data_IF_150184855329
#
_entry.id   IF_150184855329
#
_cell.length_a   1.000
_cell.length_b   1.000
_cell.length_c   1.000
_cell.angle_alpha   90.00
_cell.angle_beta   90.00
_cell.angle_gamma   90.00
#
_symmetry.space_group_name_H-M   'P 1'
#
loop_
_entity.id
_entity.type
_entity.pdbx_description
1 polymer ?
#
# COMPACT_ATOMS: atom_id res chain seq x y z
N UNK A 1 -12.49 -9.50 -7.49
CA UNK A 1 -12.30 -8.17 -6.43
C UNK A 1 -12.80 -6.96 -7.32
N UNK A 2 -14.02 -5.87 -6.63
CA UNK A 2 -14.32 -5.07 -7.22
C UNK A 2 -13.28 -3.90 -6.83
N UNK A 3 -12.93 -2.97 -7.86
CA UNK A 3 -11.51 -1.95 -7.07
C UNK A 3 -12.27 -0.96 -6.82
N UNK A 4 -11.44 -0.54 -5.72
CA UNK A 4 -11.60 0.77 -5.08
C UNK A 4 -12.04 2.18 -5.98
N UNK A 5 -13.21 2.48 -5.80
CA UNK A 5 -13.85 3.75 -6.86
C UNK A 5 -13.51 4.54 -6.21
N UNK A 6 -14.16 5.16 -4.86
CA UNK A 6 -13.89 6.01 -3.49
C UNK A 6 -13.67 5.61 -2.52
N UNK A 7 -13.09 6.43 -1.70
CA UNK A 7 -12.75 6.52 -0.06
C UNK A 7 -13.49 7.78 0.99
N UNK A 8 -13.35 7.31 1.95
CA UNK A 8 -14.32 8.01 2.91
C UNK A 8 -13.07 7.80 4.32
N UNK A 9 -12.35 8.86 4.34
CA UNK A 9 -11.70 8.66 5.81
C UNK A 9 -12.30 9.83 6.67
N UNK A 10 -12.61 9.24 8.27
CA UNK A 10 -13.18 10.65 9.15
C UNK A 10 -12.40 10.42 9.96
N UNK A 11 -11.56 11.44 11.21
CA UNK A 11 -11.50 10.88 12.49
C UNK A 11 -9.99 10.08 12.77
N UNK A 12 -9.40 9.95 11.86
CA UNK A 12 -8.30 9.36 11.36
C UNK A 12 -6.76 9.69 11.19
N UNK A 13 -5.60 9.81 12.46
CA UNK A 13 -4.23 10.59 12.38
C UNK A 13 -4.55 12.50 12.00
N UNK A 14 -4.08 12.74 11.17
CA UNK A 14 -4.05 14.08 10.46
C UNK A 14 -5.59 14.60 10.02
N UNK A 15 -6.30 13.41 9.79
CA UNK A 15 -7.29 13.66 8.85
C UNK A 15 -8.42 13.68 9.66
N UNK A 16 -9.28 14.94 9.56
CA UNK A 16 -10.08 15.39 10.35
C UNK A 16 -11.40 14.66 9.18
N UNK A 17 -11.56 14.57 8.34
CA UNK A 17 -12.77 14.50 7.42
C UNK A 17 -11.80 14.86 5.70
N UNK A 18 -11.85 13.09 5.03
CA UNK A 18 -11.57 13.73 3.74
C UNK A 18 -12.23 12.51 2.78
N UNK A 19 -12.81 13.15 1.78
CA UNK A 19 -13.05 12.56 0.77
C UNK A 19 -12.61 12.30 -0.71
N UNK A 20 -12.65 10.85 -1.30
CA UNK A 20 -11.33 10.61 -2.37
C UNK A 20 -12.36 10.13 -3.22
N UNK A 21 -12.75 10.62 -4.22
CA UNK A 21 -13.25 10.27 -5.44
C UNK A 21 -12.38 9.49 -6.38
N UNK A 22 -12.88 9.10 -7.55
CA UNK A 22 -12.30 8.97 -9.38
C UNK A 22 -10.94 8.22 -8.62
N UNK A 23 -10.87 7.20 -7.49
CA UNK A 23 -10.06 6.26 -7.81
C UNK A 23 -9.82 5.56 -8.79
N UNK A 24 -8.38 5.43 -9.80
CA UNK A 24 -7.82 4.61 -10.93
C UNK A 24 -7.22 3.48 -10.44
N UNK A 25 -6.65 2.65 -11.36
CA UNK A 25 -5.58 1.74 -11.99
C UNK A 25 -4.44 1.70 -10.74
N UNK A 26 -4.13 3.25 -11.00
CA UNK A 26 -3.38 3.76 -10.38
C UNK A 26 -3.26 5.08 -9.59
N UNK A 27 -3.24 5.18 -8.34
CA UNK A 27 -3.62 5.93 -7.27
C UNK A 27 -2.04 6.73 -6.82
N UNK A 28 -2.09 8.23 -7.04
CA UNK A 28 -0.76 8.55 -6.77
C UNK A 28 -0.48 9.67 -5.56
N UNK A 29 -0.16 9.41 -4.88
CA UNK A 29 -0.33 10.94 -3.93
C UNK A 29 1.42 11.52 -3.71
N UNK A 30 1.30 12.70 -3.60
CA UNK A 30 2.34 13.51 -3.60
C UNK A 30 1.78 14.76 -2.47
N UNK A 31 2.79 15.08 -2.17
CA UNK A 31 2.99 16.37 -1.08
C UNK A 31 4.25 16.48 -0.91
N UNK A 32 4.13 17.79 0.30
CA UNK A 32 5.64 17.92 1.14
C UNK A 32 5.68 17.06 2.16
N UNK A 33 6.96 16.52 2.84
CA UNK A 33 6.72 16.23 3.58
C UNK A 33 5.70 16.38 5.18
N UNK A 34 5.61 15.42 5.94
CA UNK A 34 4.63 15.41 7.30
C UNK A 34 3.40 16.09 6.77
N UNK A 35 2.49 15.87 5.87
CA UNK A 35 1.52 16.37 5.41
C UNK A 35 -0.04 15.24 5.19
N UNK A 36 0.64 14.29 5.83
CA UNK A 36 -0.03 13.32 5.66
C UNK A 36 -0.28 11.76 5.04
N UNK A 37 0.33 11.90 4.22
CA UNK A 37 0.33 10.71 2.71
C UNK A 37 0.10 9.52 3.03
N UNK A 38 1.10 9.37 4.54
CA UNK A 38 1.18 7.82 5.40
C UNK A 38 -0.27 7.43 5.82
N UNK A 39 -0.35 8.54 6.11
CA UNK A 39 -1.95 8.42 6.94
C UNK A 39 -2.99 8.07 5.96
N UNK A 40 -3.21 8.24 5.02
CA UNK A 40 -3.85 8.17 4.00
C UNK A 40 -3.74 6.23 4.07
N UNK A 41 -2.21 5.78 3.20
CA UNK A 41 -2.39 4.58 2.60
C UNK A 41 -2.29 3.88 4.51
N UNK A 42 -2.04 4.05 5.09
CA UNK A 42 -2.02 3.73 6.92
C UNK A 42 -4.14 3.52 6.83
N UNK A 43 -4.85 4.21 6.61
CA UNK A 43 -5.98 4.25 6.69
C UNK A 43 -6.87 3.00 5.72
N UNK A 44 -6.48 3.02 4.56
CA UNK A 44 -6.44 1.71 3.80
C UNK A 44 -6.22 0.15 4.22
N UNK A 45 -4.76 0.81 4.59
CA UNK A 45 -4.22 -0.31 4.99
C UNK A 45 -4.71 -1.05 6.59
N UNK A 46 -5.41 -0.52 6.90
CA UNK A 46 -5.91 -1.16 8.52
C UNK A 46 -6.65 -1.77 7.87
N UNK A 47 -7.73 -2.38 6.69
CA UNK A 47 -7.99 -3.24 6.33
C UNK A 47 -6.63 -4.70 6.09
N UNK A 48 -5.78 -4.03 5.63
CA UNK A 48 -4.88 -5.59 5.52
C UNK A 48 -4.68 -6.47 7.09
N UNK A 49 -5.00 -5.52 7.85
CA UNK A 49 -4.23 -6.13 9.20
C UNK A 49 -5.35 -7.85 9.36
N UNK A 50 -6.59 -7.56 8.83
CA UNK A 50 -7.52 -8.84 9.27
C UNK A 50 -6.94 -10.20 8.48
N UNK A 51 -6.29 -9.83 7.44
CA UNK A 51 -5.19 -10.88 6.91
C UNK A 51 -4.71 -11.68 8.00
N UNK A 52 -4.08 -11.11 9.07
CA UNK A 52 -3.17 -11.62 9.91
C UNK A 52 -3.70 -11.88 11.50
N UNK A 53 -5.17 -12.09 10.94
CA UNK A 53 -6.05 -12.61 12.53
C UNK A 53 -5.50 -13.99 12.30
N UNK A 54 -4.72 -14.47 14.06
CA UNK A 54 -4.27 -15.86 14.19
C UNK A 54 -2.51 -15.84 14.59
N UNK A 55 -2.16 -14.73 13.33
CA UNK A 55 -0.44 -14.61 13.67
C UNK A 55 -0.34 -13.79 14.52
N UNK A 56 1.22 -13.68 14.89
CA UNK A 56 1.65 -12.76 15.78
C UNK A 56 1.64 -10.96 15.00
N UNK A 57 0.72 -11.19 14.97
CA UNK A 57 0.43 -9.47 14.35
C UNK A 57 0.66 -8.11 15.21
N UNK A 58 1.38 -7.48 14.95
CA UNK A 58 1.73 -6.04 15.81
C UNK A 58 0.70 -5.00 15.42
N UNK A 59 -0.17 -4.21 15.79
CA UNK A 59 -1.19 -3.27 15.17
C UNK A 59 0.19 -1.87 14.31
N UNK A 60 1.14 -1.78 14.86
CA UNK A 60 2.28 -1.20 14.39
C UNK A 60 3.21 -1.24 13.45
N UNK A 61 2.91 -2.90 12.36
CA UNK A 61 3.03 -3.44 11.33
C UNK A 61 2.31 -2.44 10.49
N UNK A 62 0.97 -2.37 10.79
CA UNK A 62 0.37 -1.71 9.64
C UNK A 62 0.63 0.09 10.07
N UNK A 63 0.13 0.47 10.76
CA UNK A 63 0.07 2.04 11.50
C UNK A 63 1.40 1.93 12.68
N UNK A 64 2.11 3.41 12.22
CA UNK A 64 2.98 4.01 13.32
C UNK A 64 2.71 4.84 14.33
N UNK A 65 2.27 3.75 15.16
CA UNK A 65 1.73 4.50 16.65
C UNK A 65 2.43 4.03 17.90
N UNK A 66 2.76 4.87 18.84
CA UNK A 66 3.28 4.07 20.34
C UNK A 66 1.41 4.02 21.25
N UNK A 67 0.65 4.53 21.11
CA UNK A 67 -0.68 4.76 22.01
C UNK A 67 -1.60 4.72 20.54
N UNK A 68 -3.04 3.85 20.94
CA UNK A 68 -3.83 3.57 19.94
C UNK A 68 -5.04 4.96 20.02
N UNK A 69 -4.71 6.37 21.01
CA UNK A 69 -5.51 7.44 21.17
C UNK A 69 -4.72 8.10 20.11
N UNK A 70 -3.47 8.03 19.45
CA UNK A 70 -2.54 8.38 18.45
C UNK A 70 -2.83 8.05 17.10
N UNK A 71 -4.08 7.05 16.82
CA UNK A 71 -5.13 6.75 15.67
C UNK A 71 -5.91 7.54 15.17
N UNK A 72 -6.68 8.45 16.33
CA UNK A 72 -7.80 9.52 16.54
C UNK A 72 -7.28 10.92 15.94
N UNK A 73 -7.99 11.90 15.52
CA UNK A 73 -7.67 12.71 14.74
C UNK A 73 -7.50 13.95 16.29
N UNK A 74 -6.53 14.29 16.76
CA UNK A 74 -6.13 15.41 17.39
C UNK A 74 -6.14 14.54 19.11
N UNK A 75 -6.05 13.02 18.91
CA UNK A 75 -5.88 12.16 19.80
C UNK A 75 -7.38 12.36 20.70
N UNK A 76 -8.56 12.36 19.95
CA UNK A 76 -9.82 12.63 20.10
C UNK A 76 -10.81 11.66 20.10
N UNK A 77 -10.72 10.23 20.55
CA UNK A 77 -10.77 8.92 20.73
C UNK A 77 -12.60 8.84 21.46
N UNK A 78 -13.45 9.91 21.50
CA UNK A 78 -14.80 10.08 22.29
C UNK A 78 -15.31 10.01 20.54
N UNK A 79 -15.25 10.44 19.61
CA UNK A 79 -15.46 10.04 18.14
C UNK A 79 -14.56 8.99 17.45
N UNK A 80 -15.41 7.89 16.84
CA UNK A 80 -14.68 6.61 16.55
C UNK A 80 -14.08 7.25 14.98
N UNK A 81 -12.71 6.47 14.53
CA UNK A 81 -12.30 6.44 13.62
C UNK A 81 -13.47 5.77 12.30
N UNK A 82 -13.22 6.27 11.56
CA UNK A 82 -14.20 5.43 10.12
C UNK A 82 -13.20 5.53 8.69
N UNK A 83 -13.34 4.28 8.50
CA UNK A 83 -12.62 4.10 6.81
C UNK A 83 -13.38 3.47 6.04
N UNK A 84 -14.21 3.95 5.27
CA UNK A 84 -15.48 3.28 3.98
C UNK A 84 -14.83 3.45 2.94
N UNK A 85 -14.90 2.24 2.44
CA UNK A 85 -14.75 2.07 0.73
C UNK A 85 -15.89 1.39 -0.02
N UNK A 86 -15.93 2.70 -1.20
CA UNK A 86 -16.82 2.09 -2.03
C UNK A 86 -18.34 2.17 -1.79
N UNK A 87 -18.62 3.26 -0.92
CA UNK A 87 -19.98 3.83 -0.02
C UNK A 87 -20.22 1.98 0.95
N UNK A 88 -19.58 1.50 0.95
CA UNK A 88 -20.42 -0.25 1.32
C UNK A 88 -19.63 -1.16 2.37
N UNK A 89 -18.32 -0.80 2.69
CA UNK A 89 -17.56 -1.43 2.83
C UNK A 89 -17.01 -0.31 4.51
N UNK A 90 -17.19 -0.52 5.64
CA UNK A 90 -16.99 0.27 6.69
C UNK A 90 -15.98 -0.03 7.70
N UNK A 91 -14.78 0.65 7.93
CA UNK A 91 -13.95 0.23 8.83
C UNK A 91 -14.20 1.21 10.46
N UNK A 92 -14.25 0.48 11.36
CA UNK A 92 -14.57 1.31 12.47
C UNK A 92 -13.32 1.22 13.80
N UNK A 93 -12.61 2.35 14.02
CA UNK A 93 -11.87 1.88 15.13
C UNK A 93 -13.05 2.94 16.24
N UNK A 94 -12.65 2.12 17.46
CA UNK A 94 -13.57 2.69 18.73
C UNK A 94 -12.78 2.25 19.99
N UNK A 95 -12.22 3.58 20.48
CA UNK A 95 -11.61 3.18 21.88
C UNK A 95 -12.56 2.74 22.71
N UNK A 96 -12.27 1.98 23.99
CA UNK A 96 -13.35 1.85 24.89
C UNK A 96 -12.99 2.36 26.55
N UNK A 97 -14.09 2.68 27.61
CA UNK A 97 -13.69 3.25 28.42
C UNK A 97 -12.15 2.72 29.38
N UNK A 98 -12.00 1.68 29.09
CA UNK A 98 -10.80 0.64 29.73
C UNK A 98 -9.49 1.10 28.77
N UNK A 99 -10.15 2.07 27.69
CA UNK A 99 -8.34 2.35 26.96
C UNK A 99 -8.40 0.95 26.08
N UNK A 100 -9.09 -0.17 25.31
CA UNK A 100 -8.83 -0.68 24.70
C UNK A 100 -9.24 -0.72 23.09
N UNK A 101 -8.45 -0.62 22.35
CA UNK A 101 -9.40 -0.49 20.59
C UNK A 101 -10.06 -1.73 20.06
N UNK A 102 -11.41 -1.56 19.82
CA UNK A 102 -12.44 -2.32 19.25
C UNK A 102 -12.12 -1.76 17.50
N UNK A 103 -12.13 -3.04 16.93
CA UNK A 103 -12.38 -2.76 15.56
C UNK A 103 -13.17 -3.36 14.92
N UNK A 104 -14.17 -2.51 14.19
CA UNK A 104 -15.50 -3.17 13.56
C UNK A 104 -15.38 -2.86 12.19
N UNK A 105 -15.73 -4.06 11.67
CA UNK A 105 -15.89 -3.32 9.71
C UNK A 105 -17.55 -4.39 9.45
N UNK A 106 -18.27 -3.28 8.79
CA UNK A 106 -19.47 -3.58 8.41
C UNK A 106 -19.83 -3.60 6.93
N UNK A 107 -19.96 -4.27 6.36
CA UNK A 107 -20.36 -4.17 4.78
C UNK A 107 -22.22 -4.03 4.74
N UNK A 108 -21.87 -2.82 3.95
CA UNK A 108 -23.80 -2.31 3.65
C UNK A 108 -24.09 -3.01 2.49
N UNK A 109 -24.98 -3.68 2.57
CA UNK A 109 -25.93 -3.59 1.46
C UNK A 109 -27.07 -2.61 1.03
N UNK A 110 -26.75 -1.91 -0.49
CA UNK A 110 -27.64 -0.91 -0.49
C UNK A 110 -28.67 -1.66 -1.52
N UNK A 111 -29.81 -1.82 -0.75
CA UNK A 111 -31.10 -2.40 -0.91
C UNK A 111 -32.24 -0.90 -1.62
N UNK A 112 -32.60 -0.94 -2.72
CA UNK A 112 -33.95 -0.11 -3.63
C UNK A 112 -34.63 0.81 -2.75
N UNK A 113 -34.38 0.16 -1.65
CA UNK A 113 -35.45 1.24 -0.59
C UNK A 113 -34.99 1.74 0.76
N UNK A 114 -33.76 2.62 -0.23
CA UNK A 114 -33.10 3.39 1.22
C UNK A 114 -32.54 2.88 2.32
N UNK A 115 -33.22 1.47 3.03
CA UNK A 115 -32.76 1.76 4.41
C UNK A 115 -31.33 1.02 4.50
N UNK A 116 -29.87 1.36 4.35
CA UNK A 116 -28.75 0.54 5.50
C UNK A 116 -28.86 -0.22 6.04
N UNK A 117 -29.47 -1.63 5.45
CA UNK A 117 -29.07 -2.96 6.49
C UNK A 117 -27.88 -3.40 6.16
N UNK A 118 -27.47 -3.58 8.03
CA UNK A 118 -25.79 -3.66 7.45
C UNK A 118 -25.97 -5.69 7.31
N UNK A 119 -24.90 -5.98 6.78
CA UNK A 119 -25.51 -7.44 6.07
C UNK A 119 -24.41 -8.16 6.93
N UNK A 120 -23.46 -7.63 8.20
CA UNK A 120 -22.31 -8.46 8.50
C UNK A 120 -21.89 -7.19 9.08
N UNK A 121 -21.77 -7.78 10.37
CA UNK A 121 -21.09 -6.74 11.44
C UNK A 121 -19.75 -7.91 12.64
N UNK A 122 -18.97 -7.87 11.84
CA UNK A 122 -17.70 -8.47 12.51
C UNK A 122 -17.09 -7.90 13.44
N UNK A 123 -16.84 -8.05 14.59
CA UNK A 123 -15.76 -7.10 15.84
C UNK A 123 -14.93 -7.34 15.95
N UNK A 124 -13.67 -7.04 16.01
CA UNK A 124 -12.74 -7.75 16.87
C UNK A 124 -12.11 -6.57 17.70
N UNK A 125 -11.94 -7.25 19.12
CA UNK A 125 -11.65 -6.59 19.97
C UNK A 125 -9.98 -6.89 20.13
N UNK A 126 -9.17 -5.70 19.74
CA UNK A 126 -7.75 -5.88 20.25
C UNK A 126 -7.32 -5.35 21.72
N UNK A 127 -7.23 -6.36 22.81
CA UNK A 127 -6.78 -5.77 23.90
C UNK A 127 -5.67 -6.17 23.96
N UNK A 128 -4.65 -5.22 24.34
CA UNK A 128 -2.85 -5.00 24.89
C UNK A 128 -2.47 -5.85 23.34
N UNK A 129 -3.30 -5.77 21.86
CA UNK A 129 -1.99 -5.51 20.87
C UNK A 129 -2.32 -7.04 20.41
N UNK A 130 -3.61 -7.70 21.39
CA UNK A 130 -3.89 -9.27 20.72
C UNK A 130 -5.34 -9.07 20.04
N UNK A 131 -5.49 -9.81 18.88
CA UNK A 131 -6.58 -9.95 18.44
C UNK A 131 -6.87 -11.01 19.21
N UNK A 132 -8.69 -11.13 18.96
CA UNK A 132 -9.45 -12.14 19.79
C UNK A 132 -10.92 -12.30 18.67
N UNK A 133 -10.99 -13.13 18.34
CA UNK A 133 -11.88 -12.99 17.25
C UNK A 133 -13.12 -13.42 18.14
N UNK A 134 -14.31 -12.48 17.27
CA UNK A 134 -15.54 -12.63 17.60
C UNK A 134 -16.62 -13.09 16.38
N UNK A 135 -16.80 -14.10 16.03
CA UNK A 135 -17.41 -14.94 15.47
C UNK A 135 -18.41 -14.04 14.39
N UNK A 136 -17.89 -13.95 13.45
CA UNK A 136 -18.58 -13.45 11.97
C UNK A 136 -17.67 -13.53 10.26
N UNK A 137 -16.36 -13.46 10.57
CA UNK A 137 -15.57 -13.50 9.40
C UNK A 137 -15.45 -14.19 8.31
N UNK A 138 -16.47 -15.63 8.39
CA UNK A 138 -16.45 -16.95 7.94
C UNK A 138 -17.73 -16.51 6.76
N UNK A 139 -18.00 -15.34 6.39
CA UNK A 139 -18.88 -14.95 5.10
C UNK A 139 -17.83 -14.91 4.10
N UNK A 140 -18.21 -15.64 2.76
CA UNK A 140 -16.86 -15.64 1.65
C UNK A 140 -16.85 -14.11 1.17
N UNK A 141 -17.99 -13.63 0.93
CA UNK A 141 -18.11 -12.07 0.30
C UNK A 141 -16.54 -10.67 0.88
N UNK A 142 -17.14 -10.64 1.90
CA UNK A 142 -16.82 -10.30 2.89
C UNK A 142 -14.76 -10.45 3.66
N UNK A 143 -14.67 -11.91 3.34
CA UNK A 143 -13.45 -12.15 3.25
C UNK A 143 -12.51 -11.77 2.31
N UNK A 144 -13.32 -11.75 0.76
CA UNK A 144 -12.71 -11.42 -0.17
C UNK A 144 -12.14 -10.14 0.18
N UNK A 145 -13.12 -9.11 0.09
CA UNK A 145 -12.67 -7.51 -0.22
C UNK A 145 -11.82 -7.46 1.05
N UNK A 146 -11.57 -8.38 1.87
CA UNK A 146 -10.86 -7.51 2.98
C UNK A 146 -9.02 -8.30 2.70
N UNK A 147 -9.22 -9.50 2.17
CA UNK A 147 -8.24 -10.49 1.63
C UNK A 147 -7.07 -9.67 0.81
N UNK A 148 -8.23 -8.75 -0.17
CA UNK A 148 -7.85 -8.08 -1.09
C UNK A 148 -7.06 -6.87 -1.34
N UNK A 149 -7.16 -6.36 -0.16
CA UNK A 149 -6.57 -5.43 0.66
C UNK A 149 -5.16 -5.76 1.24
N UNK A 150 -3.72 -4.82 0.72
CA UNK A 150 -2.26 -5.71 0.69
C UNK A 150 -1.52 -4.07 0.96
N UNK A 151 -0.95 -4.15 1.99
CA UNK A 151 0.06 -3.19 2.44
C UNK A 151 1.29 -3.63 2.41
N UNK A 152 2.28 -3.42 1.53
CA UNK A 152 3.53 -3.88 1.67
C UNK A 152 4.12 -2.44 2.03
N UNK A 153 5.20 -2.84 3.04
CA UNK A 153 6.57 -2.16 3.39
C UNK A 153 7.99 -3.14 3.70
N UNK A 154 8.84 -2.29 2.71
CA UNK A 154 10.11 -3.43 2.76
C UNK A 154 10.63 -3.18 3.83
N UNK A 155 11.25 -4.06 4.58
CA UNK A 155 12.58 -3.43 5.76
C UNK A 155 13.67 -4.81 5.42
N UNK A 156 14.49 -3.78 5.61
CA UNK A 156 16.02 -5.11 5.10
C UNK A 156 16.47 -5.58 6.06
N UNK A 157 16.05 -5.98 7.15
CA UNK A 157 16.50 -6.94 8.13
C UNK A 157 15.25 -7.84 8.54
N UNK A 158 14.29 -7.47 7.58
CA UNK A 158 13.21 -8.83 7.42
C UNK A 158 13.76 -10.46 7.38
N UNK A 159 13.36 -11.59 7.94
CA UNK A 159 13.19 -13.03 7.34
C UNK A 159 12.83 -12.83 6.38
N UNK A 160 12.74 -13.83 4.98
CA UNK A 160 12.30 -14.24 4.50
C UNK A 160 12.04 -15.58 4.21
N UNK A 161 12.15 -16.32 5.29
CA UNK A 161 12.34 -17.98 4.89
C UNK A 161 10.77 -18.10 5.88
N UNK A 162 10.01 -17.44 6.09
CA UNK A 162 9.00 -18.35 6.59
C UNK A 162 7.92 -18.91 5.57
N UNK A 163 7.49 -19.96 6.16
CA UNK A 163 6.66 -20.99 5.59
C UNK A 163 5.33 -20.31 5.32
N UNK A 164 4.85 -20.30 4.51
CA UNK A 164 3.03 -19.05 4.23
C UNK A 164 2.66 -19.34 3.18
N UNK A 165 1.49 -18.67 2.18
CA UNK A 165 1.28 -18.91 1.37
C UNK A 165 1.87 -18.07 -0.15
N UNK A 166 1.44 -18.88 -1.51
CA UNK A 166 2.14 -18.48 -2.78
C UNK A 166 2.82 -17.07 -3.12
N UNK A 167 1.61 -16.19 -2.62
CA UNK A 167 1.18 -14.79 -2.33
C UNK A 167 2.19 -14.01 -1.48
N UNK A 168 2.93 -13.32 -1.96
CA UNK A 168 3.71 -12.43 -0.62
C UNK A 168 2.97 -11.90 0.56
N UNK A 169 3.58 -12.28 1.71
CA UNK A 169 2.97 -12.20 2.98
C UNK A 169 2.95 -10.69 3.39
N UNK A 170 2.10 -10.15 3.75
CA UNK A 170 1.61 -8.48 3.98
C UNK A 170 2.34 -8.20 5.82
N UNK A 171 3.12 -7.60 6.44
CA UNK A 171 3.55 -6.38 5.51
C UNK A 171 4.67 -6.27 4.78
N UNK A 172 5.64 -7.60 5.06
CA UNK A 172 7.13 -7.50 5.58
C UNK A 172 7.82 -8.37 4.16
N UNK A 173 6.71 -9.36 3.61
CA UNK A 173 7.28 -10.24 2.60
C UNK A 173 8.26 -11.37 3.21
N UNK A 174 7.90 -12.04 4.79
CA UNK A 174 8.63 -12.71 5.49
C UNK A 174 8.55 -14.21 4.80
N UNK A 175 7.96 -14.42 3.76
CA UNK A 175 7.71 -15.61 2.93
C UNK A 175 8.09 -15.68 1.79
N UNK A 176 9.07 -14.53 1.52
CA UNK A 176 9.27 -14.72 -0.25
C UNK A 176 10.04 -15.43 -1.14
N UNK A 177 11.02 -16.37 0.01
CA UNK A 177 11.23 -17.47 -0.18
C UNK A 177 10.22 -18.90 -0.97
N UNK A 178 9.19 -19.39 -0.02
CA UNK A 178 8.08 -19.72 -0.60
C UNK A 178 7.43 -19.58 -1.68
N UNK A 179 7.36 -17.77 -1.71
CA UNK A 179 6.92 -17.22 -3.21
C UNK A 179 7.87 -17.53 -4.43
N UNK A 180 9.22 -17.48 -3.86
CA UNK A 180 10.49 -17.88 -5.35
C UNK A 180 10.10 -19.19 -5.67
N UNK A 181 9.64 -20.12 -4.20
CA UNK A 181 9.74 -21.47 -5.06
C UNK A 181 8.42 -21.57 -5.94
N UNK A 182 7.69 -21.22 -5.27
CA UNK A 182 5.92 -21.78 -6.13
C UNK A 182 5.82 -20.49 -7.85
N UNK A 183 6.59 -19.60 -7.70
CA UNK A 183 6.38 -18.69 -9.03
C UNK A 183 7.81 -18.69 -9.78
N UNK A 184 7.62 -19.32 -11.07
CA UNK A 184 8.51 -19.44 -11.73
C UNK A 184 9.11 -18.22 -12.47
N UNK A 185 7.56 -17.95 -12.84
CA UNK A 185 7.93 -16.41 -13.74
C UNK A 185 8.52 -15.48 -12.92
N UNK A 186 8.29 -15.25 -11.76
CA UNK A 186 9.13 -14.33 -10.43
C UNK A 186 10.64 -14.79 -10.46
N UNK A 187 10.96 -16.12 -10.36
CA UNK A 187 12.15 -16.40 -10.12
C UNK A 187 12.44 -16.04 -11.73
N UNK A 188 12.30 -16.57 -13.12
CA UNK A 188 13.06 -15.38 -14.30
C UNK A 188 13.15 -13.64 -14.32
N UNK A 189 12.02 -13.44 -13.41
CA UNK A 189 12.35 -11.83 -13.93
C UNK A 189 13.49 -11.12 -12.34
N UNK A 190 13.64 -12.13 -11.59
CA UNK A 190 14.44 -12.01 -10.57
C UNK A 190 16.03 -12.13 -11.17
N UNK A 191 16.13 -13.07 -11.72
CA UNK A 191 17.29 -13.80 -12.67
C UNK A 191 17.74 -12.52 -13.49
N UNK A 192 16.93 -12.24 -13.98
CA UNK A 192 17.30 -11.65 -15.15
C UNK A 192 17.99 -10.22 -14.72
N UNK A 193 17.56 -9.99 -13.42
CA UNK A 193 18.23 -8.33 -13.07
C UNK A 193 19.46 -8.71 -12.42
N UNK A 194 20.27 -9.83 -12.29
CA UNK A 194 21.59 -10.14 -12.16
C UNK A 194 22.48 -10.40 -13.35
N UNK A 195 21.61 -10.83 -14.38
CA UNK A 195 22.59 -11.14 -15.90
C UNK A 195 23.53 -9.94 -15.94
N UNK A 196 23.92 -8.90 -15.89
CA UNK A 196 24.55 -7.75 -16.32
C UNK A 196 25.95 -8.14 -14.58
N UNK A 197 25.51 -8.46 -13.54
CA UNK A 197 26.08 -8.47 -12.39
C UNK A 197 27.05 -10.42 -12.80
N UNK A 198 26.65 -10.53 -13.36
CA UNK A 198 27.39 -12.01 -13.70
C UNK A 198 26.84 -12.66 -12.63
N UNK A 199 25.69 -12.87 -11.94
CA UNK A 199 25.56 -14.01 -10.90
C UNK A 199 24.14 -14.63 -11.39
N UNK A 200 24.14 -15.73 -10.84
CA UNK A 200 23.27 -16.93 -11.00
C UNK A 200 22.31 -16.77 -10.00
N UNK A 201 20.79 -16.67 -9.77
CA UNK A 201 19.86 -16.73 -8.95
C UNK A 201 19.86 -18.46 -8.05
N UNK A 202 20.37 -18.39 -7.18
CA UNK A 202 20.18 -20.14 -6.53
C UNK A 202 19.05 -19.96 -5.15
N UNK A 203 18.08 -20.95 -5.35
CA UNK A 203 16.81 -21.06 -4.02
C UNK A 203 17.22 -22.70 -4.02
N UNK A 204 17.33 -22.53 -2.33
CA UNK A 204 17.48 -24.06 -2.13
C UNK A 204 16.02 -23.73 -0.72
N UNK A 205 16.03 -25.47 -0.08
CA UNK A 205 15.49 -25.54 0.66
C UNK A 205 15.17 -24.29 2.08
N UNK A 206 16.27 -23.70 2.07
CA UNK A 206 16.21 -22.92 3.61
C UNK A 206 16.95 -21.50 3.13
N UNK A 207 17.21 -21.27 2.05
CA UNK A 207 17.68 -19.65 1.50
C UNK A 207 17.60 -19.07 -0.06
N UNK A 208 17.81 -18.05 0.09
CA UNK A 208 18.25 -17.46 -1.59
C UNK A 208 19.26 -16.95 -1.74
N UNK A 209 20.11 -16.75 -2.07
CA UNK A 209 21.57 -16.66 -2.60
C UNK A 209 22.15 -16.32 -4.09
N UNK A 210 22.82 -16.00 -4.40
CA UNK A 210 23.33 -15.21 -5.72
C UNK A 210 24.81 -15.81 -6.07
N UNK A 211 25.43 -16.97 -6.93
CA UNK A 211 26.23 -17.18 -7.47
C UNK A 211 26.77 -16.57 -8.01
N UNK A 212 28.39 -15.91 -7.78
CA UNK A 212 29.42 -15.31 -8.66
C UNK A 212 30.59 -16.34 -8.68
N UNK A 213 30.44 -16.66 -10.02
CA UNK A 213 31.78 -17.56 -11.05
C UNK A 213 32.84 -16.47 -10.73
N UNK A 214 33.77 -17.05 -10.43
CA UNK A 214 35.23 -16.24 -10.18
C UNK A 214 35.68 -17.35 -11.19
N UNK A 215 35.98 -18.52 -11.29
CA UNK A 215 36.19 -19.30 -12.77
C UNK A 215 35.57 -20.16 -12.55
N UNK A 216 35.92 -20.81 -14.16
CA UNK A 216 35.44 -22.05 -14.48
C UNK A 216 34.53 -23.29 -13.22
N UNK A 217 35.61 -23.22 -12.02
CA UNK A 217 35.39 -24.28 -11.03
C UNK A 217 35.19 -23.96 -9.98
N UNK A 218 35.69 -22.68 -9.20
CA UNK A 218 34.88 -21.49 -8.53
C UNK A 218 34.07 -20.71 -8.58
N UNK A 219 32.95 -20.51 -7.89
CA UNK A 219 32.33 -19.66 -7.49
C UNK A 219 32.08 -18.77 -6.01
N UNK A 220 31.31 -17.71 -5.72
CA UNK A 220 31.23 -17.00 -3.88
C UNK A 220 29.39 -17.05 -4.50
N UNK A 221 29.30 -17.41 -2.97
CA UNK A 221 28.18 -17.56 -2.98
C UNK A 221 27.50 -16.32 -2.11
N UNK A 222 26.86 -15.16 -2.61
CA UNK A 222 26.39 -14.10 -2.32
C UNK A 222 24.85 -14.47 -1.66
N UNK A 223 24.72 -14.29 -0.08
CA UNK A 223 22.89 -14.40 0.31
C UNK A 223 22.57 -13.64 0.54
N UNK A 224 21.07 -13.49 0.30
CA UNK A 224 20.65 -12.33 0.15
C UNK A 224 20.41 -11.14 0.75
N UNK A 225 20.76 -11.65 2.03
CA UNK A 225 20.91 -10.19 3.17
C UNK A 225 22.16 -9.42 2.26
N UNK A 226 23.22 -9.60 1.96
CA UNK A 226 24.22 -9.63 1.62
C UNK A 226 23.98 -8.63 0.12
N UNK A 227 22.66 -8.47 -0.77
CA UNK A 227 22.19 -8.33 -1.56
C UNK A 227 22.46 -6.89 -1.85
N UNK A 228 23.01 -5.66 -2.30
CA UNK A 228 22.41 -4.25 -2.41
C UNK A 228 20.89 -4.37 -2.16
N UNK A 229 20.80 -2.89 -1.40
CA UNK A 229 19.66 -2.50 -0.49
C UNK A 229 18.59 -1.96 -1.78
N UNK A 230 18.97 -1.42 -3.06
CA UNK A 230 18.26 -1.08 -4.17
C UNK A 230 17.58 -2.53 -4.66
N UNK A 231 18.83 -3.63 -4.62
CA UNK A 231 18.15 -4.66 -5.56
C UNK A 231 17.28 -5.40 -4.89
N UNK A 232 17.33 -5.62 -3.41
CA UNK A 232 16.12 -6.15 -2.46
C UNK A 232 15.00 -5.71 -2.13
N UNK A 233 15.10 -4.42 -2.54
CA UNK A 233 13.55 -3.79 -2.73
C UNK A 233 13.06 -4.21 -3.92
N UNK A 234 13.58 -4.02 -4.93
CA UNK A 234 12.89 -4.07 -6.21
C UNK A 234 12.81 -5.27 -6.39
N UNK A 235 13.08 -6.35 -5.85
CA UNK A 235 13.11 -8.11 -5.81
C UNK A 235 11.61 -8.23 -4.59
N UNK A 236 11.36 -7.31 -3.68
CA UNK A 236 10.39 -7.48 -2.83
C UNK A 236 8.97 -6.91 -3.53
N UNK A 237 9.02 -5.47 -4.48
CA UNK A 237 7.89 -5.13 -4.40
C UNK A 237 7.41 -5.91 -6.08
N UNK A 238 9.30 -6.40 -6.70
CA UNK A 238 8.36 -7.11 -7.79
C UNK A 238 7.40 -8.75 -7.68
N UNK A 239 8.27 -8.66 -6.50
CA UNK A 239 7.39 -10.42 -6.05
C UNK A 239 5.63 -10.15 -5.09
N UNK A 240 5.77 -8.94 -4.79
CA UNK A 240 4.50 -7.88 -4.12
C UNK A 240 3.55 -8.00 -5.46
N UNK A 241 4.01 -7.60 -6.45
CA UNK A 241 3.24 -7.27 -7.58
C UNK A 241 3.02 -8.54 -8.60
N UNK A 242 4.11 -9.65 -8.51
CA UNK A 242 3.73 -10.69 -9.68
C UNK A 242 3.02 -11.93 -8.62
N UNK A 243 3.53 -12.05 -7.50
CA UNK A 243 2.54 -12.74 -6.55
C UNK A 243 1.12 -12.53 -6.48
N UNK A 244 0.52 -11.14 -6.70
CA UNK A 244 -0.65 -11.39 -6.24
C UNK A 244 -1.39 -10.94 -7.46
N UNK A 245 -2.75 -11.56 -7.75
CA UNK A 245 -4.11 -11.14 -8.65
C UNK A 245 -5.26 -10.22 -8.37
N UNK A 246 -5.98 -9.61 -8.81
CA UNK A 246 -7.32 -9.05 -8.51
C UNK A 246 -7.07 -8.05 -7.02
N UNK A 247 -6.22 -7.94 -7.05
CA UNK A 247 -5.85 -7.50 -5.26
C UNK A 247 -5.32 -5.58 -5.07
N UNK A 248 -5.53 -4.98 -4.26
CA UNK A 248 -5.18 -3.83 -3.83
C UNK A 248 -3.67 -3.63 -3.45
N UNK A 249 -2.75 -2.72 -3.62
CA UNK A 249 -1.29 -3.22 -3.34
C UNK A 249 -0.98 -1.68 -2.94
N UNK A 250 -0.80 -1.67 -1.51
CA UNK A 250 -0.13 -0.17 -1.01
C UNK A 250 1.31 -0.30 -0.74
N UNK A 251 1.54 0.77 -1.50
CA UNK A 251 3.26 0.95 -1.60
C UNK A 251 3.32 2.43 -0.88
N UNK A 252 4.17 2.18 0.37
CA UNK A 252 4.72 3.82 0.90
C UNK A 252 6.46 3.72 0.42
N UNK A 253 7.09 4.85 -0.50
CA UNK A 253 7.69 5.14 -1.16
C UNK A 253 8.88 4.17 -1.75
N UNK A 254 8.41 3.49 -2.36
CA UNK A 254 8.56 2.19 -2.94
C UNK A 254 10.11 2.37 -3.56
N UNK A 255 10.33 3.49 -3.92
CA UNK A 255 11.28 3.89 -5.18
C UNK A 255 12.69 4.21 -3.46
N UNK A 256 12.66 4.05 -2.61
CA UNK A 256 13.72 4.68 -1.65
C UNK A 256 14.69 4.09 -1.38
N UNK A 257 15.95 4.43 -1.38
CA UNK A 257 17.55 4.96 -2.13
C UNK A 257 17.35 3.55 -3.41
N UNK A 258 16.40 3.57 -4.31
CA UNK A 258 16.40 3.45 -6.03
C UNK A 258 17.42 3.77 -6.29
N UNK A 259 18.42 3.20 -7.03
CA UNK A 259 19.11 4.36 -8.40
C UNK A 259 18.05 4.51 -9.47
N UNK A 260 18.32 5.64 -10.54
CA UNK A 260 16.87 6.20 -11.48
C UNK A 260 16.42 4.70 -12.09
N UNK A 261 17.33 4.27 -12.87
CA UNK A 261 17.12 3.02 -13.22
C UNK A 261 15.99 2.21 -13.15
N UNK A 262 16.03 1.80 -11.78
CA UNK A 262 15.74 0.62 -11.35
C UNK A 262 14.19 1.46 -10.60
N UNK A 263 13.87 2.48 -10.38
CA UNK A 263 12.38 2.91 -10.23
C UNK A 263 12.13 2.85 -11.60
N UNK A 264 12.91 2.97 -12.55
CA UNK A 264 11.81 2.64 -14.23
C UNK A 264 11.53 1.17 -14.11
N UNK A 265 12.04 0.42 -14.28
CA UNK A 265 12.20 -1.03 -13.83
C UNK A 265 10.99 -1.24 -12.88
N UNK A 266 10.87 -0.93 -11.59
CA UNK A 266 9.74 -1.06 -10.54
C UNK A 266 8.59 -0.48 -11.50
N UNK A 267 8.54 1.22 -12.09
CA UNK A 267 6.81 1.66 -12.46
C UNK A 267 6.71 0.85 -13.65
N UNK A 268 7.94 0.06 -14.45
CA UNK A 268 7.58 -1.00 -15.23
C UNK A 268 6.50 -2.33 -15.01
N UNK A 269 6.77 -2.46 -13.97
CA UNK A 269 6.19 -3.60 -13.30
C UNK A 269 4.41 -3.39 -13.05
N UNK A 270 4.51 -1.89 -12.55
CA UNK A 270 3.06 -1.62 -12.23
C UNK A 270 1.95 -1.34 -13.39
N UNK A 271 3.09 -0.54 -14.14
CA UNK A 271 1.84 0.08 -15.51
C UNK A 271 1.99 -1.31 -16.29
N UNK A 272 2.47 -2.38 -16.52
CA UNK A 272 1.82 -3.94 -16.97
C UNK A 272 1.46 -4.50 -16.36
N UNK A 273 1.02 -4.57 -14.85
CA UNK A 273 0.62 -5.60 -14.33
C UNK A 273 -1.15 -4.57 -14.38
N UNK A 274 -1.99 -5.79 -14.85
CA UNK A 274 -3.69 -5.17 -15.38
C UNK A 274 -4.57 -5.86 -14.61
N UNK A 275 -4.23 -6.51 -13.50
CA UNK A 275 -4.68 -7.58 -12.63
C UNK A 275 -4.83 -6.57 -11.31
N UNK A 276 -4.26 -6.28 -11.29
CA UNK A 276 -4.27 -5.19 -9.16
C UNK A 276 -4.50 -3.57 -9.52
N UNK A 277 -4.80 -2.93 -8.49
CA UNK A 277 -4.68 -1.56 -7.88
C UNK A 277 -4.13 -1.30 -7.50
N UNK A 278 -3.33 -0.16 -7.40
CA UNK A 278 -2.18 0.54 -6.71
C UNK A 278 -2.54 1.88 -6.19
N UNK A 279 -2.26 2.31 -5.00
CA UNK A 279 -1.92 3.41 -4.25
C UNK A 279 -0.80 3.72 -3.54
N UNK A 280 -0.52 4.60 -4.08
CA UNK A 280 1.37 4.71 -3.62
C UNK A 280 1.86 6.24 -3.35
N UNK A 281 2.28 6.10 -2.24
CA UNK A 281 3.38 7.40 -1.86
C UNK A 281 4.10 7.46 -2.53
N UNK A 282 4.58 8.88 -3.09
CA UNK A 282 5.93 8.98 -3.54
C UNK A 282 6.70 10.41 -3.45
N UNK A 283 7.44 10.48 -3.03
CA UNK A 283 8.44 11.72 -3.52
C UNK A 283 9.46 11.67 -4.64
N UNK A 284 9.77 10.79 -5.33
CA UNK A 284 10.38 11.14 -6.68
C UNK A 284 9.36 11.46 -7.61
N UNK A 285 10.15 12.41 -8.73
CA UNK A 285 9.54 12.70 -10.04
C UNK A 285 9.53 11.57 -10.69
N UNK A 286 10.42 10.48 -11.10
CA UNK A 286 10.91 9.76 -11.70
C UNK A 286 9.87 8.90 -11.78
N UNK A 287 9.34 8.59 -10.00
CA UNK A 287 7.82 7.48 -10.43
C UNK A 287 6.91 8.10 -10.76
N UNK A 288 6.65 9.65 -10.20
CA UNK A 288 5.54 10.27 -11.41
C UNK A 288 5.55 10.65 -12.66
N UNK A 289 6.58 10.64 -13.21
CA UNK A 289 6.65 10.85 -15.08
C UNK A 289 6.46 9.95 -15.28
N UNK A 290 7.46 8.34 -15.39
CA UNK A 290 6.87 7.32 -15.89
C UNK A 290 5.11 6.91 -15.69
N UNK A 291 5.05 6.84 -15.09
CA UNK A 291 3.57 6.72 -14.98
C UNK A 291 2.65 8.04 -15.61
N UNK A 292 2.87 9.22 -15.58
CA UNK A 292 2.26 10.30 -16.26
C UNK A 292 2.51 9.69 -17.47
N UNK A 293 3.67 9.33 -18.26
CA UNK A 293 4.26 9.16 -19.79
C UNK A 293 3.37 7.81 -20.62
N UNK A 294 3.66 6.68 -19.26
CA UNK A 294 2.82 5.31 -20.21
C UNK A 294 1.59 4.90 -19.61
N UNK A 295 1.13 5.72 -18.56
CA UNK A 295 0.25 5.08 -17.96
C UNK A 295 -1.32 6.33 -17.68
N UNK A 296 -1.13 7.16 -17.89
CA UNK A 296 -1.93 8.50 -18.28
C UNK A 296 -3.66 7.92 -17.65
N UNK A 297 -3.87 7.66 -18.60
CA UNK A 297 -5.52 6.86 -18.51
C UNK A 297 -6.31 5.71 -17.40
N UNK A 298 -5.00 5.53 -17.15
CA UNK A 298 -5.11 4.57 -15.50
C UNK A 298 -4.46 5.22 -14.53
N UNK A 299 -4.03 6.37 -14.53
CA UNK A 299 -3.82 7.35 -13.27
C UNK A 299 -4.46 8.31 -12.64
N UNK A 300 -4.21 8.60 -11.41
CA UNK A 300 -5.00 9.32 -10.62
C UNK A 300 -3.81 10.24 -9.66
N UNK A 301 -3.80 11.67 -9.37
CA UNK A 301 -2.98 11.87 -8.81
C UNK A 301 -3.16 12.87 -7.47
N UNK A 302 -2.99 12.57 -6.41
CA UNK A 302 -3.65 13.34 -5.77
C UNK A 302 -2.85 14.30 -4.76
N UNK A 303 -2.51 15.60 -4.70
CA UNK A 303 -2.13 16.96 -4.45
C UNK A 303 -2.48 16.52 -3.26
N UNK A 304 -1.42 15.81 -1.50
CA UNK A 304 -2.29 16.27 -0.32
C UNK A 304 -0.97 17.22 0.50
N UNK A 305 -1.62 17.68 1.24
CA UNK A 305 -1.32 19.27 1.82
C UNK A 305 -2.04 19.37 3.37
N UNK A 306 -1.41 20.42 4.00
CA UNK A 306 -1.79 20.58 5.71
C UNK A 306 -2.29 21.76 5.23
N UNK A 307 -3.65 22.23 5.50
CA UNK A 307 -4.19 23.63 6.02
C UNK A 307 -5.27 23.28 7.51
N UNK A 308 -5.11 24.49 7.95
CA UNK A 308 -5.88 24.36 9.25
C UNK A 308 -5.96 23.29 10.33
N UNK A 309 -4.75 23.07 10.08
CA UNK A 309 -4.00 21.85 11.27
C UNK A 309 -4.73 20.20 10.62
N UNK A 310 -4.99 20.21 9.58
CA UNK A 310 -5.77 18.72 9.25
C UNK A 310 -5.13 18.37 7.96
N UNK A 311 -4.69 17.37 7.74
CA UNK A 311 -4.41 16.92 5.86
C UNK A 311 -5.58 16.85 4.85
N UNK A 312 -5.64 17.73 4.26
CA UNK A 312 -6.23 17.89 2.73
C UNK A 312 -5.53 17.37 1.53
N UNK A 313 -6.54 16.92 0.45
CA UNK A 313 -6.51 16.34 -0.51
C UNK A 313 -7.24 16.95 -1.75
N UNK A 314 -6.46 17.65 -3.02
CA UNK A 314 -7.18 17.76 -4.29
C UNK A 314 -6.68 16.26 -5.17
N UNK A 315 -7.46 16.04 -5.92
CA UNK A 315 -7.23 15.57 -7.50
C UNK A 315 -6.79 16.54 -8.22
N UNK A 316 -5.80 15.80 -8.95
CA UNK A 316 -5.38 16.60 -10.33
C UNK A 316 -6.37 16.59 -11.42
N UNK A 317 -6.53 17.67 -11.92
CA UNK A 317 -7.42 17.54 -13.17
C UNK A 317 -6.53 16.86 -14.42
N UNK A 318 -6.84 16.51 -15.11
CA UNK A 318 -6.46 16.28 -16.67
C UNK A 318 -6.03 17.27 -17.41
N UNK A 319 -6.77 18.37 -17.17
CA UNK A 319 -5.91 19.71 -18.00
C UNK A 319 -4.56 20.23 -17.32
N UNK A 320 -4.67 19.29 -15.92
CA UNK A 320 -3.46 20.07 -15.16
C UNK A 320 -2.28 19.10 -15.30
N UNK A 321 -2.87 17.68 -15.62
CA UNK A 321 -1.87 16.82 -15.97
C UNK A 321 -1.13 16.79 -17.43
N UNK A 322 -2.23 17.16 -18.35
CA UNK A 322 -1.58 17.37 -19.94
C UNK A 322 -1.26 18.78 -19.85
N UNK A 323 -1.17 19.66 -19.18
CA UNK A 323 -0.12 21.42 -18.85
C UNK A 323 1.36 20.71 -17.85
N UNK A 324 1.46 19.95 -17.05
CA UNK A 324 2.16 19.28 -16.47
C UNK A 324 3.39 18.13 -17.36
N UNK A 325 2.64 17.62 -17.95
CA UNK A 325 3.71 17.08 -19.31
C UNK A 325 4.10 17.86 -20.76
N UNK A 326 3.50 18.92 -21.37
CA UNK A 326 3.07 19.61 -22.65
C UNK A 326 4.73 20.51 -22.01
N UNK A 327 4.99 21.22 -20.97
CA UNK A 327 5.37 22.28 -20.64
C UNK A 327 6.76 21.67 -19.35
N UNK A 328 6.85 20.21 -19.19
CA UNK A 328 7.81 19.78 -18.77
C UNK A 328 7.77 20.16 -16.96
N UNK A 329 6.53 20.41 -16.33
CA UNK A 329 6.88 21.00 -14.94
C UNK A 329 7.49 20.11 -13.96
N UNK A 330 8.38 20.14 -12.93
CA UNK A 330 8.55 19.75 -12.24
C UNK A 330 7.26 20.04 -11.08
N UNK A 331 6.55 19.03 -10.91
CA UNK A 331 5.39 19.04 -10.35
C UNK A 331 5.46 19.29 -8.33
N UNK A 332 6.44 18.63 -8.06
CA UNK A 332 7.36 18.69 -6.59
C UNK A 332 7.70 20.55 -6.94
N UNK A 333 8.62 21.14 -7.33
CA UNK A 333 8.69 22.00 -7.09
C UNK A 333 7.68 23.22 -7.06
N UNK A 334 6.50 22.72 -8.32
CA UNK A 334 5.54 23.89 -8.26
C UNK A 334 4.31 23.40 -7.81
N UNK A 335 4.09 22.73 -6.61
CA UNK A 335 2.96 21.95 -6.19
C UNK A 335 2.05 22.99 -5.67
N UNK A 336 2.61 24.10 -5.29
CA UNK A 336 1.62 25.07 -4.34
C UNK A 336 1.38 25.89 -5.77
N UNK A 337 1.12 25.83 -7.11
CA UNK A 337 0.60 26.74 -7.92
C UNK A 337 -0.58 25.60 -8.44
N UNK A 338 -0.19 24.45 -8.20
CA UNK A 338 -1.56 23.25 -8.71
C UNK A 338 -2.54 23.60 -7.35
N UNK A 339 -2.17 24.08 -6.40
CA UNK A 339 -2.71 23.25 -5.06
C UNK A 339 -4.23 24.76 -4.95
N UNK A 340 -3.21 26.17 -5.54
CA UNK A 340 -4.38 27.26 -6.14
C UNK A 340 -4.88 27.17 -7.22
N UNK A 341 -4.99 26.79 -8.40
CA UNK A 341 -5.66 26.83 -9.21
C UNK A 341 -6.91 26.35 -9.04
N UNK A 342 -7.78 25.49 -7.90
CA UNK A 342 -8.42 25.25 -7.34
C UNK A 342 -10.06 26.37 -6.89
N UNK A 343 -9.01 27.21 -6.62
CA UNK A 343 -9.89 28.61 -5.50
C UNK A 343 -10.46 29.82 -6.58
N UNK A 344 -10.08 29.59 -7.91
CA UNK A 344 -10.62 30.93 -8.78
C UNK A 344 -12.12 30.58 -9.42
N UNK A 345 -12.99 29.15 -9.27
CA UNK A 345 -14.20 29.08 -9.85
C UNK A 345 -15.11 29.19 -9.18
N UNK A 346 -15.32 30.01 -7.86
CA UNK A 346 -16.45 30.16 -6.99
C UNK A 346 -16.37 31.55 -6.60
N UNK A 347 -16.31 32.51 -7.52
CA UNK A 347 -17.03 34.15 -7.21
C UNK A 347 -17.84 34.59 -8.29
#
# INVERSE_FOLDING_TARGET
>A
MNPIRNIEIKNFKSIRHQKIDGCKRINVFIGYPNVGKSNILEAIGLYSSFRLIGEYFKFNDICRVKRFSELFFNKDYRNATNVTLNEKLLLELIQNKSGDLEVRITAKKVTESKRDIPIYDSTILAANYEYRDNKGINEPAYKEAVEAIRKYEFKGDSEINRKGPLALSVPFGDNLLECLHGNSALRKEIAALFEDYKQKLVIDDEEVFFLKYLSDDTGVSIPYHLVADTLRRLIFYKAAILSNENSILLFEEPEAHMFPPYIRKFTTDVIFDKTNQFFINTHSPYVLDAFMEDASDDLAIYLVYFDKGETKMKVMSEKDMDEVKEYGVDLFYNLESYLKHGHVNNA
#
